data_IF_368317030409
#
_entry.id   IF_368317030409
#
_cell.length_a   1.000
_cell.length_b   1.000
_cell.length_c   1.000
_cell.angle_alpha   90.00
_cell.angle_beta   90.00
_cell.angle_gamma   90.00
#
_symmetry.space_group_name_H-M   'P 1'
#
loop_
_entity.id
_entity.type
_entity.pdbx_description
1 polymer ?
#
# COMPACT_ATOMS: atom_id res chain seq x y z
N UNK A 1 -48.47 37.28 -49.23
CA UNK A 1 -47.81 36.20 -48.89
C UNK A 1 -46.25 36.89 -49.00
N UNK A 2 -45.98 36.52 -47.08
CA UNK A 2 -44.29 36.79 -46.55
C UNK A 2 -43.56 36.06 -47.77
N UNK A 3 -42.47 36.26 -48.34
CA UNK A 3 -41.04 35.28 -48.74
C UNK A 3 -40.49 35.37 -47.32
N UNK A 4 -40.41 34.31 -46.36
CA UNK A 4 -39.63 34.24 -45.70
C UNK A 4 -37.75 33.88 -46.05
N UNK A 5 -36.74 35.09 -46.43
CA UNK A 5 -35.73 34.81 -47.03
C UNK A 5 -34.90 33.63 -46.20
N UNK A 6 -34.36 32.37 -46.84
CA UNK A 6 -33.70 31.81 -46.10
C UNK A 6 -31.85 32.62 -46.43
N UNK A 7 -31.50 33.06 -44.96
CA UNK A 7 -30.34 33.60 -44.92
C UNK A 7 -29.36 32.04 -44.70
N UNK A 8 -28.61 31.73 -45.74
CA UNK A 8 -28.13 30.72 -45.92
C UNK A 8 -26.35 30.92 -45.06
N UNK A 9 -26.20 30.11 -44.40
CA UNK A 9 -24.65 29.83 -43.66
C UNK A 9 -23.87 30.04 -45.03
N UNK A 10 -22.82 31.25 -44.81
CA UNK A 10 -21.88 31.36 -45.76
C UNK A 10 -20.37 29.91 -45.36
N UNK A 11 -19.86 29.64 -46.63
CA UNK A 11 -19.13 28.84 -46.55
C UNK A 11 -17.26 28.87 -45.62
N UNK A 12 -17.30 30.53 -45.42
CA UNK A 12 -16.42 30.94 -44.65
C UNK A 12 -17.12 31.19 -42.58
N UNK A 13 -18.17 30.91 -42.65
CA UNK A 13 -18.61 30.70 -41.04
C UNK A 13 -18.84 29.31 -40.53
N UNK A 14 -18.80 28.20 -41.36
CA UNK A 14 -18.83 26.84 -41.36
C UNK A 14 -16.66 26.65 -41.21
N UNK A 15 -16.24 27.60 -41.90
CA UNK A 15 -15.07 27.30 -41.80
C UNK A 15 -14.19 27.36 -40.56
N UNK A 16 -14.95 28.98 -40.23
CA UNK A 16 -14.77 29.43 -38.91
C UNK A 16 -14.91 28.66 -37.57
N UNK A 17 -16.28 28.19 -37.86
CA UNK A 17 -16.65 27.36 -36.67
C UNK A 17 -15.57 26.03 -36.61
N UNK A 18 -15.09 25.08 -37.91
CA UNK A 18 -15.00 24.12 -37.54
C UNK A 18 -13.31 24.08 -36.85
N UNK A 19 -12.48 25.31 -37.52
CA UNK A 19 -11.04 25.84 -36.86
C UNK A 19 -11.42 26.52 -35.40
N UNK A 20 -12.60 26.49 -35.27
CA UNK A 20 -12.54 27.03 -33.64
C UNK A 20 -12.90 25.74 -32.80
N UNK A 21 -13.90 24.76 -33.30
CA UNK A 21 -13.81 23.27 -32.52
C UNK A 21 -12.75 22.35 -32.96
N UNK A 22 -12.10 22.73 -33.86
CA UNK A 22 -10.57 21.66 -33.88
C UNK A 22 -9.56 22.33 -32.66
N UNK A 23 -9.65 23.76 -32.73
CA UNK A 23 -8.75 24.59 -31.23
C UNK A 23 -9.47 23.92 -29.81
N UNK A 24 -10.53 24.03 -29.99
CA UNK A 24 -11.57 23.62 -28.17
C UNK A 24 -10.80 22.05 -28.12
N UNK A 25 -11.52 21.24 -29.13
CA UNK A 25 -10.98 19.78 -29.11
C UNK A 25 -9.67 19.66 -28.69
N UNK A 26 -8.47 20.06 -29.79
CA UNK A 26 -7.38 19.89 -29.42
C UNK A 26 -6.57 20.09 -28.04
N UNK A 27 -7.34 21.12 -27.41
CA UNK A 27 -6.87 21.31 -25.47
C UNK A 27 -7.48 20.54 -24.48
N UNK A 28 -8.97 20.37 -25.18
CA UNK A 28 -9.55 19.51 -23.99
C UNK A 28 -9.10 18.18 -23.47
N UNK A 29 -8.60 17.44 -24.25
CA UNK A 29 -8.38 16.18 -24.03
C UNK A 29 -7.24 15.59 -22.68
N UNK A 30 -6.37 17.25 -22.71
CA UNK A 30 -5.29 17.07 -21.60
C UNK A 30 -5.60 17.14 -20.17
N UNK A 31 -6.69 17.95 -20.23
CA UNK A 31 -6.92 17.99 -18.74
C UNK A 31 -8.10 17.18 -18.28
N UNK A 32 -8.76 15.74 -18.85
CA UNK A 32 -9.47 15.31 -18.88
C UNK A 32 -8.85 14.00 -18.00
N UNK A 33 -7.22 13.70 -18.76
CA UNK A 33 -6.73 12.61 -18.26
C UNK A 33 -5.65 13.18 -17.03
N UNK A 34 -5.63 14.71 -16.96
CA UNK A 34 -5.24 14.55 -15.43
C UNK A 34 -6.14 14.79 -13.99
N UNK A 35 -7.65 14.58 -14.70
CA UNK A 35 -8.40 14.85 -13.83
C UNK A 35 -8.72 13.22 -13.61
N UNK A 36 -8.90 12.30 -14.61
CA UNK A 36 -8.92 10.48 -14.23
C UNK A 36 -7.98 9.85 -13.72
N UNK A 37 -6.74 10.73 -13.63
CA UNK A 37 -5.67 10.25 -12.60
C UNK A 37 -5.27 10.88 -11.06
N UNK A 38 -6.19 12.29 -10.91
CA UNK A 38 -6.68 12.48 -9.91
C UNK A 38 -7.55 11.78 -9.04
N UNK A 39 -8.33 11.36 -9.69
CA UNK A 39 -9.43 10.21 -8.87
C UNK A 39 -8.73 9.00 -8.97
N UNK A 40 -7.69 8.07 -10.02
CA UNK A 40 -7.09 6.96 -9.56
C UNK A 40 -6.18 7.31 -8.37
N UNK A 41 -5.75 8.39 -8.00
CA UNK A 41 -5.11 8.51 -7.00
C UNK A 41 -6.04 8.78 -5.21
N UNK A 42 -6.96 8.84 -5.24
CA UNK A 42 -7.82 9.23 -4.32
C UNK A 42 -8.55 7.75 -4.44
N UNK A 43 -9.14 6.73 -5.66
CA UNK A 43 -9.47 5.43 -5.41
C UNK A 43 -8.54 4.91 -4.80
N UNK A 44 -7.20 4.78 -4.97
CA UNK A 44 -5.85 3.83 -4.42
C UNK A 44 -5.54 4.52 -3.15
N UNK A 45 -5.87 5.52 -2.57
CA UNK A 45 -6.26 5.87 -1.53
C UNK A 45 -7.10 5.56 -0.40
N UNK A 46 -8.38 5.21 -0.82
CA UNK A 46 -9.40 4.91 -0.72
C UNK A 46 -8.99 3.18 0.23
N UNK A 47 -8.89 2.76 -0.98
CA UNK A 47 -8.29 0.91 -1.00
C UNK A 47 -7.42 0.73 -0.26
N UNK A 48 -6.31 1.72 -0.28
CA UNK A 48 -5.30 1.59 0.61
C UNK A 48 -5.99 1.78 2.25
N UNK A 49 -6.58 2.61 2.38
CA UNK A 49 -7.50 3.13 3.79
C UNK A 49 -7.93 1.44 4.37
N UNK A 50 -9.06 1.09 3.11
CA UNK A 50 -9.65 -0.16 3.36
C UNK A 50 -9.13 -1.24 4.00
N UNK A 51 -7.80 -1.55 3.23
CA UNK A 51 -7.37 -2.50 3.08
C UNK A 51 -5.98 -2.60 4.87
N UNK A 52 -5.89 -1.52 5.34
CA UNK A 52 -5.70 -0.91 6.74
C UNK A 52 -6.54 -1.36 7.43
N UNK A 53 -7.56 -1.07 7.48
CA UNK A 53 -8.59 -1.23 8.48
C UNK A 53 -9.48 -2.72 8.00
N UNK A 54 -9.40 -3.42 7.13
CA UNK A 54 -9.60 -5.05 6.90
C UNK A 54 -7.84 -5.95 7.90
N UNK A 55 -6.81 -5.32 7.58
CA UNK A 55 -5.83 -5.84 8.48
C UNK A 55 -6.03 -5.61 9.80
N UNK A 56 -6.58 -4.64 10.84
CA UNK A 56 -7.25 -4.38 11.97
C UNK A 56 -8.24 -5.60 12.28
N UNK A 57 -9.14 -5.34 11.88
CA UNK A 57 -10.07 -5.93 11.52
C UNK A 57 -9.39 -7.90 11.67
N UNK A 58 -9.02 -8.23 10.87
CA UNK A 58 -8.28 -9.20 10.70
C UNK A 58 -7.55 -9.75 12.29
N UNK A 59 -6.98 -8.62 12.53
CA UNK A 59 -5.87 -9.17 14.18
C UNK A 59 -7.24 -9.09 15.03
N UNK A 60 -8.13 -8.54 15.21
CA UNK A 60 -9.37 -8.62 16.16
C UNK A 60 -9.88 -9.67 15.70
N UNK A 61 -10.39 -10.43 15.01
CA UNK A 61 -10.42 -11.82 14.79
C UNK A 61 -9.65 -12.76 15.35
N UNK A 62 -8.44 -12.86 14.50
CA UNK A 62 -7.60 -14.15 14.83
C UNK A 62 -6.27 -13.85 15.92
N UNK A 63 -6.32 -12.72 16.27
CA UNK A 63 -4.71 -12.25 17.18
C UNK A 63 -3.77 -11.46 16.67
N UNK A 64 -3.81 -11.87 15.62
CA UNK A 64 -2.78 -11.46 14.27
C UNK A 64 -3.52 -10.98 12.86
N UNK A 65 -1.70 -10.23 12.78
CA UNK A 65 -2.04 -9.65 11.31
C UNK A 65 -1.60 -11.11 9.99
N UNK A 66 -2.34 -11.34 9.08
CA UNK A 66 -2.23 -12.02 8.02
C UNK A 66 -0.99 -12.24 7.44
N UNK A 67 -0.19 -13.40 6.60
CA UNK A 67 0.95 -13.68 6.39
C UNK A 67 0.59 -12.88 4.60
N UNK A 68 1.74 -12.41 4.02
CA UNK A 68 1.94 -12.23 3.03
C UNK A 68 1.41 -12.97 1.75
N UNK A 69 0.46 -12.87 1.25
CA UNK A 69 0.22 -13.80 -0.06
C UNK A 69 1.60 -13.51 -1.28
N UNK A 70 1.45 -14.92 -1.96
CA UNK A 70 2.58 -15.09 -3.15
C UNK A 70 2.28 -14.08 -3.82
N UNK A 71 3.26 -13.55 -4.32
CA UNK A 71 3.06 -12.59 -5.20
C UNK A 71 2.91 -12.94 -6.93
N UNK A 72 3.46 -14.94 -7.02
CA UNK A 72 3.68 -15.25 -8.50
C UNK A 72 2.11 -15.91 -8.96
N UNK A 73 1.49 -16.25 -8.06
CA UNK A 73 -0.16 -16.84 -8.05
C UNK A 73 -1.24 -16.21 -8.74
N UNK A 74 -1.63 -16.37 -10.13
CA UNK A 74 -2.47 -15.57 -10.94
C UNK A 74 -4.03 -15.82 -10.11
N UNK A 75 -4.63 -14.42 -10.61
CA UNK A 75 -6.04 -14.31 -9.92
C UNK A 75 -6.55 -15.27 -10.35
N UNK A 76 -7.85 -15.61 -9.25
CA UNK A 76 -8.59 -16.68 -9.96
C UNK A 76 -7.84 -18.39 -9.91
N UNK A 77 -7.14 -18.71 -9.65
CA UNK A 77 -6.25 -20.04 -9.22
C UNK A 77 -6.96 -20.24 -7.61
N UNK A 78 -6.37 -21.79 -7.42
CA UNK A 78 -6.29 -21.75 -6.10
C UNK A 78 -4.90 -21.34 -5.62
N UNK A 79 -5.32 -20.49 -4.41
CA UNK A 79 -4.66 -20.04 -3.39
C UNK A 79 -3.95 -18.47 -3.59
N UNK A 80 -5.12 -17.41 -4.96
CA UNK A 80 -4.48 -16.77 -5.13
C UNK A 80 -5.41 -15.72 -3.88
N UNK A 81 -4.59 -14.98 -3.31
CA UNK A 81 -4.81 -13.87 -2.54
C UNK A 81 -4.80 -14.22 -1.03
N UNK A 82 -4.57 -15.63 -1.02
CA UNK A 82 -4.69 -16.13 -0.25
C UNK A 82 -3.78 -15.93 1.39
N UNK A 83 -3.43 -15.50 2.33
CA UNK A 83 -2.55 -15.63 3.17
C UNK A 83 -1.28 -16.92 2.57
N UNK A 84 -0.66 -17.04 2.42
CA UNK A 84 0.40 -17.74 2.88
C UNK A 84 0.33 -18.06 4.67
N UNK A 85 0.62 -19.42 4.78
CA UNK A 85 0.82 -20.67 5.58
C UNK A 85 1.15 -19.30 7.06
N UNK A 86 2.15 -20.23 7.71
CA UNK A 86 2.90 -19.41 8.77
C UNK A 86 4.48 -18.05 8.15
N UNK A 87 4.32 -17.04 8.61
CA UNK A 87 5.35 -16.36 8.71
C UNK A 87 6.52 -16.69 9.57
N UNK A 88 7.44 -17.55 9.34
CA UNK A 88 8.27 -18.28 10.13
C UNK A 88 9.80 -17.40 9.95
N UNK A 89 9.56 -16.09 9.54
CA UNK A 89 11.21 -16.01 9.36
C UNK A 89 11.46 -15.14 10.54
N UNK A 90 12.30 -14.84 10.66
CA UNK A 90 13.43 -14.43 12.34
C UNK A 90 12.48 -12.54 12.05
N UNK A 91 12.17 -11.81 11.58
CA UNK A 91 12.02 -10.51 11.61
C UNK A 91 10.91 -10.15 10.78
N UNK A 92 10.84 -10.27 9.41
CA UNK A 92 9.78 -9.72 8.30
C UNK A 92 9.59 -10.13 7.13
N UNK A 93 8.33 -10.61 6.90
CA UNK A 93 7.67 -11.10 6.38
C UNK A 93 7.20 -10.36 4.80
N UNK A 94 7.46 -10.45 3.65
CA UNK A 94 6.91 -9.20 2.33
C UNK A 94 6.29 -10.46 1.02
N UNK A 95 5.66 -9.68 0.73
CA UNK A 95 4.55 -9.98 -0.38
C UNK A 95 3.95 -9.44 -0.83
N UNK A 96 3.05 -9.80 -1.11
CA UNK A 96 1.65 -8.93 -1.94
C UNK A 96 0.16 -9.01 -0.53
N UNK A 97 -0.22 -7.99 -0.62
CA UNK A 97 -1.61 -7.79 0.49
C UNK A 97 -2.50 -9.22 -0.02
N UNK A 98 -2.70 -9.83 1.04
CA UNK A 98 -3.87 -11.36 0.97
C UNK A 98 -4.90 -10.72 0.86
N UNK A 99 -5.42 -10.29 -0.42
CA UNK A 99 -6.77 -9.87 -0.73
C UNK A 99 -7.95 -10.83 -0.46
N UNK A 100 -8.11 -12.05 -1.06
CA UNK A 100 -9.16 -12.90 -0.90
C UNK A 100 -9.31 -13.23 0.82
N UNK A 101 -8.31 -13.31 1.31
CA UNK A 101 -7.87 -13.84 2.76
C UNK A 101 -8.99 -12.10 3.45
N UNK A 102 -8.78 -11.09 3.05
CA UNK A 102 -8.73 -9.72 3.84
C UNK A 102 -10.78 -9.83 3.17
N UNK A 103 -10.70 -10.24 2.25
CA UNK A 103 -11.86 -9.43 1.20
C UNK A 103 -11.79 -8.24 0.79
N UNK A 104 -10.81 -7.76 0.42
CA UNK A 104 -10.33 -6.66 0.07
C UNK A 104 -10.49 -6.12 -1.78
N UNK A 105 -9.74 -5.27 -1.95
CA UNK A 105 -9.46 -5.43 -3.61
C UNK A 105 -8.56 -5.81 -3.89
N UNK A 106 -8.29 -6.17 -4.96
CA UNK A 106 -6.72 -7.38 -5.67
C UNK A 106 -5.82 -6.16 -5.63
N UNK A 107 -6.48 -5.45 -6.50
CA UNK A 107 -5.38 -4.46 -7.16
C UNK A 107 -5.98 -2.57 -6.44
N UNK A 108 -4.80 -1.35 -7.00
CA UNK A 108 -4.89 -0.01 -6.72
C UNK A 108 -5.67 0.26 -8.05
N UNK A 109 -5.73 1.60 -8.51
CA UNK A 109 -7.00 2.09 -9.84
C UNK A 109 -6.51 1.67 -10.44
N UNK A 110 -5.00 1.54 -11.04
CA UNK A 110 -4.24 1.01 -12.21
C UNK A 110 -3.62 0.18 -12.37
N UNK A 111 -4.61 -0.73 -11.52
CA UNK A 111 -4.48 -2.48 -12.19
C UNK A 111 -3.18 -3.22 -11.35
N UNK A 112 -2.52 -2.84 -10.31
CA UNK A 112 -1.51 -3.59 -9.57
C UNK A 112 -1.93 -3.72 -8.21
N UNK A 113 -1.08 -4.70 -8.02
CA UNK A 113 -1.25 -5.49 -6.39
C UNK A 113 -0.64 -4.49 -5.57
N UNK A 114 -1.38 -4.25 -4.18
CA UNK A 114 -0.48 -3.72 -3.41
C UNK A 114 0.23 -4.74 -2.93
N UNK A 115 1.68 -4.29 -2.44
CA UNK A 115 2.46 -4.66 -1.78
C UNK A 115 2.49 -4.75 -0.33
N UNK A 116 2.47 -5.79 0.63
CA UNK A 116 2.81 -5.81 1.95
C UNK A 116 3.51 -6.69 2.11
N UNK A 117 4.19 -5.99 3.31
CA UNK A 117 5.07 -6.19 4.80
C UNK A 117 4.46 -6.26 6.25
N UNK A 118 5.03 -7.20 6.67
CA UNK A 118 4.62 -7.50 8.53
C UNK A 118 5.63 -7.85 9.22
N UNK A 119 5.73 -7.59 10.06
CA UNK A 119 6.68 -7.92 11.57
C UNK A 119 6.04 -9.37 11.74
N UNK A 120 6.87 -10.34 11.94
CA UNK A 120 6.36 -11.50 12.04
C UNK A 120 6.06 -11.82 13.58
N UNK A 121 6.38 -10.82 14.57
CA UNK A 121 6.23 -11.37 15.70
C UNK A 121 4.30 -10.80 15.92
N UNK A 122 4.03 -10.26 15.06
CA UNK A 122 2.33 -9.67 14.73
C UNK A 122 1.55 -10.99 13.99
N UNK A 123 2.49 -11.51 12.88
CA UNK A 123 1.36 -12.67 12.19
C UNK A 123 1.90 -14.02 12.30
N UNK A 124 2.79 -14.72 12.85
CA UNK A 124 2.69 -15.91 13.42
C UNK A 124 1.76 -16.57 14.40
N UNK A 125 2.10 -17.83 14.85
CA UNK A 125 1.14 -18.20 15.42
C UNK A 125 1.05 -17.95 16.82
N UNK A 126 -0.32 -17.77 17.53
CA UNK A 126 -0.44 -17.20 19.10
C UNK A 126 0.39 -18.56 20.11
N UNK A 127 0.85 -19.52 19.32
CA UNK A 127 1.57 -20.51 20.32
C UNK A 127 2.80 -20.72 20.12
N UNK A 128 3.34 -19.69 19.43
CA UNK A 128 4.70 -19.32 19.06
C UNK A 128 5.05 -18.59 20.79
N UNK A 129 4.25 -17.73 21.43
CA UNK A 129 4.72 -17.03 22.04
C UNK A 129 6.12 -15.77 21.98
N UNK A 130 6.24 -15.58 20.96
CA UNK A 130 7.30 -14.52 20.43
C UNK A 130 7.37 -12.98 20.82
N UNK A 131 6.44 -13.06 21.17
CA UNK A 131 5.83 -11.33 21.68
C UNK A 131 6.58 -10.20 22.70
N UNK A 132 7.65 -11.17 23.03
CA UNK A 132 8.73 -11.06 24.21
C UNK A 132 10.26 -11.25 24.83
N UNK A 133 10.39 -12.21 23.11
CA UNK A 133 11.06 -13.05 22.73
C UNK A 133 11.70 -12.08 21.24
N UNK A 134 12.57 -11.57 21.49
CA UNK A 134 13.83 -11.60 20.83
C UNK A 134 14.88 -11.25 21.90
N UNK A 135 16.17 -12.11 21.97
CA UNK A 135 17.29 -12.46 21.78
C UNK A 135 18.44 -11.13 21.24
N UNK A 136 17.55 -10.86 20.34
CA UNK A 136 18.14 -9.83 19.53
C UNK A 136 18.07 -8.16 19.69
N UNK A 137 19.58 -7.90 20.42
CA UNK A 137 20.07 -7.01 20.42
C UNK A 137 20.13 -5.81 19.48
N UNK A 138 19.44 -6.28 18.02
CA UNK A 138 19.60 -5.10 17.09
C UNK A 138 18.01 -4.70 16.54
N UNK A 139 17.48 -4.51 17.47
CA UNK A 139 15.73 -3.89 17.51
C UNK A 139 15.67 -2.79 18.16
N UNK A 140 15.80 -1.77 18.56
CA UNK A 140 15.80 -0.71 19.26
C UNK A 140 14.59 0.06 19.80
N UNK A 141 13.79 -1.26 20.22
CA UNK A 141 12.27 -0.56 20.39
C UNK A 141 12.49 -0.95 21.95
N UNK A 142 13.69 0.06 22.89
CA UNK A 142 14.08 -0.24 23.84
C UNK A 142 14.56 -1.56 24.63
N UNK A 143 15.49 -1.83 24.67
CA UNK A 143 16.60 -3.25 24.55
C UNK A 143 16.40 -3.45 25.81
N UNK A 144 15.62 -2.41 27.11
CA UNK A 144 15.76 -2.68 28.43
C UNK A 144 13.94 -3.27 28.94
N UNK A 145 13.69 -3.71 28.18
CA UNK A 145 11.99 -4.12 28.23
C UNK A 145 11.66 -5.40 28.09
N UNK A 146 12.45 -6.68 28.55
CA UNK A 146 11.59 -7.88 28.15
C UNK A 146 10.64 -7.63 28.39
N UNK A 147 9.85 -8.19 27.60
CA UNK A 147 8.40 -8.60 27.63
C UNK A 147 7.90 -9.39 28.21
N UNK A 148 7.97 -9.26 29.91
CA UNK A 148 8.06 -9.98 30.65
C UNK A 148 6.68 -10.07 31.21
N UNK A 149 5.47 -10.64 30.51
CA UNK A 149 3.77 -11.06 30.99
C UNK A 149 4.26 -12.30 32.15
N UNK A 150 3.13 -12.32 33.02
CA UNK A 150 3.08 -12.99 33.93
C UNK A 150 2.50 -14.07 33.56
N UNK A 151 1.86 -14.26 32.21
CA UNK A 151 0.77 -15.59 31.99
C UNK A 151 1.19 -15.28 30.02
N UNK A 152 1.25 -16.64 29.72
CA UNK A 152 1.50 -16.49 28.42
C UNK A 152 -0.07 -15.85 27.37
N UNK A 153 0.08 -15.42 26.61
CA UNK A 153 -1.21 -14.89 25.80
C UNK A 153 -2.00 -16.20 24.92
N UNK A 154 -3.52 -16.00 25.51
CA UNK A 154 -4.29 -16.93 24.67
C UNK A 154 -5.00 -16.47 23.05
N UNK A 155 -4.80 -15.42 23.29
CA UNK A 155 -5.86 -14.37 22.29
C UNK A 155 -5.11 -13.91 21.01
N UNK A 156 -4.23 -13.47 20.80
CA UNK A 156 -3.18 -12.81 20.92
C UNK A 156 -1.43 -13.09 20.10
N UNK A 157 -0.52 -13.07 19.22
CA UNK A 157 1.08 -13.34 18.65
C UNK A 157 1.70 -12.91 19.70
N UNK A 158 1.04 -11.15 19.37
CA UNK A 158 1.66 -10.08 19.83
C UNK A 158 1.11 -9.80 21.19
N UNK A 159 2.05 -8.55 21.87
CA UNK A 159 1.18 -7.90 23.35
C UNK A 159 2.00 -6.27 23.35
N UNK A 160 1.44 -5.31 24.01
CA UNK A 160 1.45 -3.94 24.05
C UNK A 160 2.71 -3.43 24.43
N UNK A 161 3.80 -4.63 24.51
CA UNK A 161 5.63 -4.41 24.48
C UNK A 161 5.87 -4.73 23.59
N UNK A 162 5.20 -5.31 22.72
CA UNK A 162 5.57 -5.58 21.06
C UNK A 162 6.63 -4.77 19.85
N UNK A 163 7.11 -5.07 19.47
CA UNK A 163 7.79 -3.76 18.64
C UNK A 163 7.63 -4.45 17.23
N UNK A 164 7.37 -3.53 16.16
CA UNK A 164 7.38 -3.53 14.75
C UNK A 164 8.85 -3.25 14.08
N UNK A 165 9.07 -3.85 12.93
CA UNK A 165 10.28 -4.10 12.71
C UNK A 165 10.45 -2.93 11.70
N UNK A 166 9.26 -2.45 10.98
CA UNK A 166 9.31 -1.57 9.96
C UNK A 166 9.65 0.15 10.35
N UNK A 167 9.89 0.45 9.22
CA UNK A 167 10.44 1.96 9.26
C UNK A 167 10.04 2.60 8.17
N UNK A 168 9.40 3.97 8.37
CA UNK A 168 9.39 5.07 7.21
C UNK A 168 9.62 6.26 7.16
N UNK A 169 10.28 6.34 6.17
CA UNK A 169 11.33 7.35 5.54
C UNK A 169 10.67 8.73 5.07
N UNK A 170 11.27 9.65 4.91
CA UNK A 170 11.32 10.62 3.81
C UNK A 170 11.55 10.69 2.66
N UNK A 171 12.57 10.09 2.43
CA UNK A 171 13.02 9.63 1.41
C UNK A 171 13.86 8.27 1.22
N UNK A 172 14.35 8.04 0.39
CA UNK A 172 15.71 6.60 0.20
C UNK A 172 16.55 7.32 1.35
N UNK A 173 17.22 6.27 2.25
CA UNK A 173 18.35 7.23 3.08
C UNK A 173 17.72 8.46 4.02
N UNK A 174 16.74 8.97 4.05
CA UNK A 174 16.31 10.16 4.76
C UNK A 174 15.83 10.05 5.82
N UNK A 175 15.30 10.90 6.54
CA UNK A 175 14.97 11.22 7.97
C UNK A 175 13.98 10.51 8.16
N UNK A 176 13.57 9.39 9.27
CA UNK A 176 12.66 8.90 10.09
C UNK A 176 11.39 9.51 10.42
N UNK A 177 10.34 9.34 10.00
CA UNK A 177 9.07 9.64 10.05
C UNK A 177 8.04 8.29 10.89
N UNK A 178 8.66 7.15 10.74
CA UNK A 178 7.61 6.52 11.79
C UNK A 178 9.28 5.28 12.00
N UNK A 179 8.72 4.80 13.30
CA UNK A 179 9.39 3.70 13.84
C UNK A 179 8.44 2.68 13.98
N UNK A 180 9.09 1.35 14.38
CA UNK A 180 7.99 0.24 14.76
C UNK A 180 6.91 -0.25 14.21
N UNK A 181 7.00 -0.02 13.21
CA UNK A 181 5.47 -0.04 12.30
C UNK A 181 5.28 -1.61 12.64
N UNK A 182 4.15 -2.04 12.15
CA UNK A 182 3.96 -3.54 12.36
C UNK A 182 3.65 -3.80 11.15
N UNK A 183 3.06 -2.81 10.21
CA UNK A 183 2.70 -3.55 8.65
C UNK A 183 2.43 -2.46 7.92
N UNK A 184 2.89 -2.39 6.80
CA UNK A 184 3.43 -1.85 5.78
C UNK A 184 2.41 -1.71 4.24
N UNK A 185 1.46 -1.37 3.66
CA UNK A 185 0.91 -1.72 2.18
C UNK A 185 1.15 -0.50 1.43
N UNK A 186 2.03 -0.87 0.05
CA UNK A 186 2.17 -0.06 -1.30
C UNK A 186 1.27 -0.08 -2.06
N UNK A 187 1.10 0.86 -2.80
CA UNK A 187 0.81 1.23 -3.97
C UNK A 187 1.59 1.70 -5.28
N UNK A 188 2.28 0.76 -6.05
CA UNK A 188 3.49 1.98 -6.83
C UNK A 188 3.34 2.54 -8.04
N UNK A 189 1.88 3.44 -7.35
CA UNK A 189 1.63 4.70 -7.93
C UNK A 189 1.20 4.16 -9.82
N UNK A 190 1.46 5.14 -10.79
CA UNK A 190 0.87 5.25 -11.95
C UNK A 190 2.19 4.48 -12.91
N UNK A 191 3.27 4.24 -12.68
CA UNK A 191 4.19 4.08 -13.50
C UNK A 191 4.39 2.21 -12.99
N UNK A 192 4.01 2.09 -11.83
CA UNK A 192 3.78 0.50 -11.16
C UNK A 192 5.08 -0.63 -11.14
N UNK A 193 6.38 0.31 -11.20
CA UNK A 193 7.54 -0.56 -11.14
C UNK A 193 7.88 -0.97 -10.33
N UNK A 194 8.14 -2.36 -10.36
CA UNK A 194 8.37 -3.53 -9.10
C UNK A 194 7.27 -3.99 -8.94
N UNK A 195 5.74 -3.40 -9.24
CA UNK A 195 4.64 -4.41 -8.32
C UNK A 195 4.56 -5.70 -9.05
N UNK A 196 3.45 -5.72 -8.78
CA UNK A 196 3.36 -7.39 -9.06
C UNK A 196 1.64 -7.23 -10.04
N UNK A 197 1.21 -7.87 -11.19
CA UNK A 197 0.13 -7.89 -11.79
C UNK A 197 -0.46 -9.40 -11.32
N UNK A 198 -2.14 -9.24 -11.44
CA UNK A 198 -2.97 -9.95 -11.51
C UNK A 198 -2.57 -11.54 -11.84
N UNK A 199 -1.74 -11.66 -13.27
CA UNK A 199 -0.91 -12.51 -13.61
C UNK A 199 -0.01 -13.35 -13.00
N UNK A 200 0.46 -12.44 -12.00
CA UNK A 200 1.44 -13.03 -11.10
C UNK A 200 2.92 -12.56 -12.10
N UNK A 201 2.76 -11.60 -12.94
CA UNK A 201 4.19 -11.08 -13.37
C UNK A 201 4.54 -9.70 -12.61
N UNK A 202 5.96 -9.82 -12.31
CA UNK A 202 6.56 -8.19 -11.79
C UNK A 202 6.52 -7.61 -12.92
N UNK A 203 6.59 -6.08 -13.18
CA UNK A 203 6.84 -5.20 -13.49
C UNK A 203 8.21 -4.57 -13.81
N UNK A 204 8.91 -4.79 -14.73
CA UNK A 204 10.17 -4.24 -15.13
C UNK A 204 10.11 -3.02 -15.72
N UNK A 205 11.89 -2.40 -15.35
CA UNK A 205 12.89 -2.35 -14.78
C UNK A 205 12.32 -1.96 -13.27
N UNK A 206 12.98 -3.28 -12.20
CA UNK A 206 12.42 -3.19 -11.02
C UNK A 206 13.31 -1.49 -10.74
N UNK A 207 12.85 -0.96 -9.39
CA UNK A 207 13.95 0.55 -9.59
C UNK A 207 15.10 0.04 -8.68
N UNK A 208 16.36 0.94 -8.61
CA UNK A 208 17.25 1.08 -7.83
C UNK A 208 16.73 1.06 -6.61
N UNK A 209 17.35 0.43 -5.39
CA UNK A 209 16.80 0.41 -4.20
C UNK A 209 17.52 1.98 -4.00
N UNK A 210 18.81 2.97 -3.86
CA UNK A 210 18.83 4.02 -3.82
C UNK A 210 17.84 5.27 -4.05
N UNK A 211 16.67 4.94 -4.91
CA UNK A 211 15.71 6.05 -5.18
C UNK A 211 14.39 5.48 -4.56
N UNK A 212 13.34 6.40 -4.13
CA UNK A 212 12.25 6.46 -3.54
C UNK A 212 11.64 5.23 -3.76
N UNK A 213 10.97 4.96 -5.44
CA UNK A 213 10.32 3.59 -5.59
C UNK A 213 10.81 2.36 -5.74
N UNK A 214 11.95 2.22 -5.64
CA UNK A 214 13.26 1.33 -5.63
C UNK A 214 13.10 1.00 -4.08
N UNK A 215 12.83 1.77 -2.96
CA UNK A 215 13.18 1.78 -1.52
C UNK A 215 12.14 1.07 -1.17
N UNK A 216 10.46 1.54 -1.66
CA UNK A 216 9.14 0.63 -1.93
C UNK A 216 8.84 -0.66 -2.30
N UNK A 217 10.05 -1.35 -3.41
CA UNK A 217 9.95 -2.70 -3.82
C UNK A 217 10.84 -3.37 -3.62
N UNK A 218 11.91 -3.60 -2.50
CA UNK A 218 13.02 -4.29 -2.54
C UNK A 218 12.76 -5.46 -0.99
N UNK A 219 11.68 -5.31 -0.64
CA UNK A 219 11.61 -6.24 0.21
C UNK A 219 12.23 -6.62 1.57
N UNK A 220 12.87 -4.67 2.05
CA UNK A 220 13.54 -5.05 3.35
C UNK A 220 12.86 -4.07 4.77
N UNK A 221 13.32 -3.13 5.61
CA UNK A 221 12.93 -3.17 6.48
C UNK A 221 12.01 -1.07 6.42
N UNK A 222 12.92 -1.20 5.50
CA UNK A 222 12.71 0.88 5.19
C UNK A 222 11.35 1.20 4.07
N UNK A 223 10.63 1.45 4.17
CA UNK A 223 9.81 2.57 3.28
C UNK A 223 9.57 3.24 3.22
N UNK A 224 9.51 4.47 1.68
CA UNK A 224 9.92 6.12 1.65
C UNK A 224 7.89 6.59 1.78
N UNK A 225 8.09 7.15 2.29
CA UNK A 225 6.41 7.71 2.24
C UNK A 225 6.73 9.30 2.12
N UNK A 226 6.21 9.56 0.65
CA UNK A 226 6.21 11.26 0.49
C UNK A 226 4.96 11.81 -0.38
N UNK A 227 5.26 12.83 -0.36
CA UNK A 227 4.07 13.55 -1.45
C UNK A 227 4.47 13.32 -3.02
N UNK A 228 3.45 12.53 -3.87
CA UNK A 228 3.46 12.52 -5.11
C UNK A 228 4.38 13.55 -5.72
N UNK A 229 5.59 13.01 -6.39
CA UNK A 229 6.27 14.17 -7.61
C UNK A 229 6.57 13.55 -8.84
N UNK A 230 7.04 14.85 -9.42
CA UNK A 230 7.47 14.18 -10.98
C UNK A 230 9.20 14.37 -11.16
N UNK A 231 9.35 13.59 -12.51
CA UNK A 231 10.47 13.58 -12.48
C UNK A 231 11.59 14.36 -12.48
N UNK A 232 11.37 16.02 -12.36
CA UNK A 232 11.79 16.99 -12.34
C UNK A 232 12.07 17.64 -11.25
N UNK A 233 11.44 17.08 -10.21
CA UNK A 233 11.36 17.45 -8.47
C UNK A 233 12.62 17.05 -8.11
N UNK A 234 12.97 17.58 -6.80
CA UNK A 234 14.29 17.41 -5.49
C UNK A 234 13.87 16.30 -5.01
N UNK A 235 14.44 15.39 -5.50
CA UNK A 235 14.76 14.01 -4.76
C UNK A 235 13.26 12.67 -5.96
N UNK A 236 13.93 13.43 -7.30
CA UNK A 236 13.38 12.50 -8.16
C UNK A 236 11.72 12.21 -8.01
N UNK A 237 11.44 11.46 -9.03
CA UNK A 237 10.24 10.87 -9.59
C UNK A 237 9.40 10.03 -8.32
N UNK A 238 8.56 10.29 -7.76
CA UNK A 238 8.01 9.16 -6.76
C UNK A 238 6.14 9.41 -7.12
N UNK A 239 5.80 8.40 -7.23
CA UNK A 239 4.51 8.24 -7.22
C UNK A 239 3.41 6.87 -6.46
N UNK A 240 4.31 6.50 -5.66
CA UNK A 240 3.62 5.43 -4.81
C UNK A 240 2.70 5.93 -3.75
N UNK A 241 2.15 4.93 -3.54
CA UNK A 241 0.97 5.52 -2.13
C UNK A 241 1.19 4.50 -0.80
N UNK A 242 2.26 5.08 0.15
CA UNK A 242 2.72 3.93 1.39
C UNK A 242 1.17 4.21 2.23
N UNK A 243 0.83 3.33 2.71
CA UNK A 243 -0.25 2.91 4.06
C UNK A 243 0.46 2.25 5.21
N UNK A 244 0.84 2.45 6.50
CA UNK A 244 1.00 1.93 7.47
C UNK A 244 0.05 1.56 8.76
N UNK A 245 0.28 0.39 9.42
CA UNK A 245 -0.45 0.34 10.81
C UNK A 245 0.58 1.13 11.85
N UNK A 246 -0.47 2.03 12.95
CA UNK A 246 0.22 2.84 13.53
C UNK A 246 0.16 1.68 15.23
N UNK A 247 1.21 1.35 15.88
CA UNK A 247 1.08 0.01 16.57
C UNK A 247 0.35 0.51 17.58
N UNK A 248 -0.01 2.21 17.95
CA UNK A 248 -0.64 2.86 19.22
C UNK A 248 -2.46 2.31 18.50
N UNK A 249 -2.54 2.54 17.53
CA UNK A 249 -4.00 2.41 16.85
C UNK A 249 -4.15 0.61 17.31
N UNK A 250 -3.49 -0.17 16.66
CA UNK A 250 -3.34 -1.80 16.36
C UNK A 250 -3.56 -1.85 18.22
N UNK A 251 -2.66 -1.65 19.16
CA UNK A 251 -3.13 -2.11 20.40
C UNK A 251 -4.12 -1.03 21.17
N UNK A 252 -5.00 -0.40 20.73
CA UNK A 252 -5.88 0.45 21.51
C UNK A 252 -7.43 -0.24 20.87
N UNK A 253 -7.11 -1.00 19.57
CA UNK A 253 -8.15 -2.06 19.45
C UNK A 253 -8.06 -3.04 19.72
N UNK A 254 -7.00 -3.52 19.67
CA UNK A 254 -6.75 -4.67 20.20
C UNK A 254 -7.22 -5.27 22.08
N UNK A 255 -7.19 -4.23 22.40
CA UNK A 255 -7.75 -3.76 24.14
C UNK A 255 -8.94 -3.63 24.30
N UNK A 256 -9.68 -2.97 23.36
CA UNK A 256 -11.45 -2.62 23.13
C UNK A 256 -12.04 -3.90 22.72
N UNK A 257 -10.89 -4.85 21.80
CA UNK A 257 -11.46 -6.04 21.80
C UNK A 257 -11.38 -7.18 22.83
N UNK A 258 -10.81 -6.96 23.77
CA UNK A 258 -9.94 -7.95 24.90
C UNK A 258 -9.25 -9.34 24.68
N UNK A 259 -8.55 -8.52 23.98
CA UNK A 259 -7.72 -9.49 22.73
C UNK A 259 -6.14 -8.74 23.57
N UNK A 260 -5.73 -8.47 24.15
CA UNK A 260 -4.95 -7.87 25.01
C UNK A 260 -5.79 -7.06 26.27
N UNK A 261 -4.63 -7.38 27.45
CA UNK A 261 -5.01 -7.20 28.85
C UNK A 261 -4.73 -5.77 28.51
#
# INVERSE_FOLDING_TARGET
MKTRTQIGFTLVEIAIVMFIMALILGTGLTLLSAQQDQRKIEDTASKLNDAREALIGFALAYGRLPCPADPTIASGTTGAGQEAGTCTTTSISGGILPWATLGVSETDAWGRRFSYQVTNIYADTISSHSYGNDNNTSYTCDHTHLCTLTSDLQYSSFALCSCGGLTILSSAGGSTLSTFVPAVIVSHGINGLGAYLPSGQRILPVPATTTNEGENSNIDDNFVSRPLTSANETGGYFDDQVVWLSPNILFNRMVQAGKLP
#
